data_IF_000105769895
#
_entry.id   IF_000105769895
#
_cell.length_a   1.000
_cell.length_b   1.000
_cell.length_c   1.000
_cell.angle_alpha   90.00
_cell.angle_beta   90.00
_cell.angle_gamma   90.00
#
_symmetry.space_group_name_H-M   'P 1'
#
loop_
_entity.id
_entity.type
_entity.pdbx_description
1 polymer ?
#
# COMPACT_ATOMS: atom_id res chain seq x y z
N UNK A 1 -17.82 -1.81 -1.24
CA UNK A 1 -16.82 -1.48 -1.68
C UNK A 1 -15.88 -0.09 -0.88
N UNK A 2 -14.28 0.21 -0.69
CA UNK A 2 -13.99 0.85 -0.28
C UNK A 2 -13.40 1.92 -0.95
N UNK A 3 -14.17 2.97 -0.99
CA UNK A 3 -13.99 4.36 -1.97
C UNK A 3 -12.45 5.18 -2.11
N UNK A 4 -11.86 4.70 -0.56
CA UNK A 4 -10.95 5.36 0.18
C UNK A 4 -9.84 4.78 -0.87
N UNK A 5 -9.86 3.04 -0.67
CA UNK A 5 -8.74 2.67 -1.25
C UNK A 5 -9.04 2.43 -2.87
N UNK A 6 -10.02 2.57 -3.38
CA UNK A 6 -9.78 3.31 -4.83
C UNK A 6 -9.37 4.72 -5.07
N UNK A 7 -10.07 5.62 -4.03
CA UNK A 7 -8.98 6.76 -5.04
C UNK A 7 -7.57 6.51 -4.55
N UNK A 8 -7.35 6.31 -3.33
CA UNK A 8 -6.06 6.08 -3.37
C UNK A 8 -5.10 5.64 -4.55
N UNK A 9 -6.01 4.46 -4.76
CA UNK A 9 -5.46 3.88 -6.36
C UNK A 9 -5.13 4.62 -7.39
N UNK A 10 -6.05 5.26 -7.57
CA UNK A 10 -6.32 6.25 -8.48
C UNK A 10 -5.27 7.81 -8.70
N UNK A 11 -5.04 8.05 -7.83
CA UNK A 11 -4.38 8.85 -7.43
C UNK A 11 -2.83 8.19 -7.34
N UNK A 12 -2.15 7.54 -6.99
CA UNK A 12 -1.00 6.65 -7.57
C UNK A 12 -1.24 6.45 -8.63
N UNK A 13 -1.83 6.04 -9.63
CA UNK A 13 -2.08 5.95 -11.17
C UNK A 13 -1.97 7.13 -11.99
N UNK A 14 -2.55 7.88 -11.65
CA UNK A 14 -2.05 9.38 -11.67
C UNK A 14 -1.13 9.98 -11.61
N UNK A 15 -0.28 9.77 -10.76
CA UNK A 15 1.43 9.86 -10.67
C UNK A 15 1.97 8.97 -11.73
N UNK A 16 1.81 7.95 -12.34
CA UNK A 16 2.36 6.96 -12.99
C UNK A 16 3.13 6.01 -12.00
N UNK A 17 2.45 5.82 -10.99
CA UNK A 17 3.31 4.66 -10.30
C UNK A 17 2.52 3.56 -11.07
N UNK A 18 3.62 2.20 -10.45
CA UNK A 18 3.26 0.97 -11.79
C UNK A 18 2.95 -0.41 -10.75
N UNK A 19 2.04 -0.91 -11.62
CA UNK A 19 1.34 -2.14 -10.63
C UNK A 19 0.93 -2.27 -9.70
N UNK A 20 -0.28 -0.78 -9.72
CA UNK A 20 -0.88 -0.61 -8.92
C UNK A 20 -2.25 -1.45 -8.31
N UNK A 21 -2.10 -2.02 -7.24
CA UNK A 21 -2.61 -3.01 -7.04
C UNK A 21 -3.83 -3.32 -5.69
N UNK A 22 -5.22 -3.10 -5.49
CA UNK A 22 -5.89 -3.27 -4.27
C UNK A 22 -6.38 -4.63 -3.51
N UNK A 23 -5.88 -4.85 -2.94
CA UNK A 23 -5.92 -6.35 -1.84
C UNK A 23 -7.19 -5.77 -1.00
N UNK A 24 -8.25 -6.75 -1.26
CA UNK A 24 -9.02 -7.07 -0.14
C UNK A 24 -8.39 -7.52 1.10
N UNK A 25 -8.61 -7.44 2.23
CA UNK A 25 -8.19 -8.20 3.23
C UNK A 25 -8.91 -8.02 4.10
N UNK A 26 -10.73 -7.36 3.91
CA UNK A 26 -11.71 -6.77 5.07
C UNK A 26 -12.10 -8.31 5.53
N UNK A 27 -12.50 -8.50 7.09
CA UNK A 27 -12.92 -10.08 7.42
C UNK A 27 -11.43 -10.97 8.03
N UNK A 28 -10.35 -10.30 7.27
CA UNK A 28 -9.31 -11.32 7.11
C UNK A 28 -7.65 -10.91 7.95
N UNK A 29 -7.94 -9.57 8.04
CA UNK A 29 -6.79 -8.96 8.68
C UNK A 29 -7.34 -8.29 10.20
N UNK A 30 -6.76 -7.85 11.04
CA UNK A 30 -7.47 -7.54 12.15
C UNK A 30 -6.66 -5.84 12.36
N UNK A 31 -5.94 -5.81 11.09
CA UNK A 31 -5.22 -4.17 11.03
C UNK A 31 -6.07 -3.43 10.07
N UNK A 32 -6.07 -3.70 9.39
CA UNK A 32 -7.08 -2.78 8.04
C UNK A 32 -7.46 -4.01 7.13
N UNK A 33 -8.31 -3.13 6.05
CA UNK A 33 -9.48 -3.61 5.44
C UNK A 33 -8.93 -3.98 3.79
N UNK A 34 -7.84 -3.05 3.70
CA UNK A 34 -7.36 -3.14 2.17
C UNK A 34 -6.05 -2.70 2.14
N UNK A 35 -5.13 -3.57 1.65
CA UNK A 35 -3.84 -2.77 1.00
C UNK A 35 -4.18 -2.18 0.18
N UNK A 36 -3.28 -1.85 -0.44
CA UNK A 36 -2.72 -0.51 -1.72
C UNK A 36 -1.30 -1.00 -2.14
N UNK A 37 -0.54 -1.31 -3.42
CA UNK A 37 0.33 -1.57 -3.32
C UNK A 37 0.93 -1.12 -4.88
N UNK A 38 1.71 -0.38 -5.26
CA UNK A 38 2.14 0.49 -5.98
C UNK A 38 3.63 0.12 -6.18
N UNK A 39 4.91 0.63 -6.92
CA UNK A 39 5.72 1.03 -7.23
C UNK A 39 6.44 1.88 -8.41
N UNK A 40 7.40 2.35 -8.00
CA UNK A 40 8.09 3.40 -7.95
C UNK A 40 9.89 2.75 -8.74
N UNK A 41 9.94 3.44 -10.20
CA UNK A 41 11.01 3.10 -10.84
C UNK A 41 12.52 3.51 -10.34
N UNK A 42 12.35 4.75 -9.48
CA UNK A 42 13.17 5.32 -8.57
C UNK A 42 12.99 5.65 -7.13
N UNK A 43 14.09 6.05 -6.38
CA UNK A 43 13.71 6.53 -4.83
C UNK A 43 12.93 7.48 -4.62
N UNK A 44 13.28 8.17 -5.73
CA UNK A 44 13.02 9.92 -5.88
C UNK A 44 11.17 9.60 -6.44
N UNK A 45 10.94 8.66 -7.39
CA UNK A 45 9.34 8.73 -7.35
C UNK A 45 8.58 7.73 -6.57
N UNK A 46 9.44 7.27 -5.50
CA UNK A 46 8.69 6.46 -4.87
C UNK A 46 8.58 7.78 -3.25
N UNK A 47 9.35 8.33 -2.90
CA UNK A 47 8.91 9.67 -2.41
C UNK A 47 7.55 10.42 -3.00
N UNK A 48 7.76 10.82 -4.44
CA UNK A 48 7.36 11.68 -4.65
C UNK A 48 5.96 11.28 -4.95
N UNK A 49 5.71 9.83 -5.08
CA UNK A 49 3.95 9.19 -4.99
C UNK A 49 3.66 9.55 -3.21
N UNK A 50 4.50 9.20 -2.08
CA UNK A 50 4.09 9.36 -1.08
C UNK A 50 3.90 10.63 -0.35
N UNK A 51 4.03 11.56 -1.36
CA UNK A 51 3.75 13.33 -0.90
C UNK A 51 2.87 13.56 -1.93
N UNK A 52 2.74 12.93 -3.18
CA UNK A 52 1.69 13.43 -4.08
C UNK A 52 0.48 12.80 -3.12
N UNK A 53 -0.11 11.55 -2.65
CA UNK A 53 -0.33 11.02 -2.02
C UNK A 53 -1.21 11.87 -0.46
N UNK A 54 -0.25 11.91 -0.14
CA UNK A 54 -0.08 12.94 1.19
C UNK A 54 -1.40 13.84 1.17
N UNK A 55 -0.55 14.86 0.39
CA UNK A 55 -1.09 16.19 -0.64
C UNK A 55 -2.83 15.57 -1.07
N UNK A 56 -3.05 15.15 -1.36
CA UNK A 56 -4.07 15.00 -2.32
C UNK A 56 -5.05 14.80 -1.10
N UNK A 57 -4.76 13.84 -0.62
CA UNK A 57 -6.23 13.41 0.43
C UNK A 57 -5.86 14.56 1.70
N UNK A 58 -4.71 15.42 1.81
CA UNK A 58 -5.49 16.46 2.84
C UNK A 58 -6.26 17.19 2.93
N UNK A 59 -6.42 17.45 1.10
CA UNK A 59 -7.45 18.08 0.43
C UNK A 59 -9.22 17.74 1.00
N UNK A 60 -9.01 16.51 1.38
CA UNK A 60 -10.22 16.08 2.18
C UNK A 60 -10.55 15.66 3.62
N UNK A 61 -9.29 16.69 4.17
CA UNK A 61 -8.74 16.10 5.77
C UNK A 61 -8.33 15.27 6.53
N UNK A 62 -7.90 14.16 4.80
CA UNK A 62 -7.80 12.79 5.45
C UNK A 62 -6.07 12.37 4.96
N UNK A 63 -5.46 12.37 6.63
CA UNK A 63 -3.96 12.17 7.37
C UNK A 63 -3.78 10.56 7.66
N UNK A 64 -2.46 10.03 7.30
CA UNK A 64 -2.04 9.35 7.78
C UNK A 64 -1.65 8.84 8.81
N UNK A 65 -2.44 7.82 9.70
CA UNK A 65 -1.84 7.99 11.02
C UNK A 65 -0.03 7.81 11.66
N UNK A 66 0.45 7.47 10.92
CA UNK A 66 1.77 7.11 10.26
C UNK A 66 2.47 7.08 9.10
N UNK A 67 3.57 7.24 8.99
CA UNK A 67 4.37 7.02 7.77
C UNK A 67 5.88 6.30 8.30
N UNK A 68 6.13 5.27 7.49
CA UNK A 68 7.31 4.24 7.85
C UNK A 68 8.31 4.73 6.62
N UNK A 69 9.73 4.24 6.60
CA UNK A 69 10.48 4.26 5.47
C UNK A 69 10.71 5.13 4.39
N UNK A 70 10.11 6.30 4.79
CA UNK A 70 10.41 7.25 3.91
C UNK A 70 12.11 8.01 3.53
N UNK A 71 12.55 8.15 4.34
CA UNK A 71 14.29 8.18 4.20
C UNK A 71 14.51 7.28 3.03
N UNK A 72 14.58 5.92 3.10
CA UNK A 72 15.01 4.65 2.57
C UNK A 72 14.21 4.64 1.21
N UNK A 73 13.31 5.11 1.16
CA UNK A 73 11.92 5.14 -0.28
C UNK A 73 12.38 3.85 -0.45
N UNK A 74 12.90 2.72 -0.05
CA UNK A 74 12.77 1.53 -0.78
C UNK A 74 11.28 0.92 -0.17
N UNK A 75 10.84 0.81 0.53
CA UNK A 75 9.48 0.55 0.46
C UNK A 75 9.12 1.59 1.68
N UNK A 76 8.05 2.59 1.11
CA UNK A 76 7.64 3.42 2.66
C UNK A 76 5.82 2.58 2.75
N UNK A 77 5.22 2.14 3.74
CA UNK A 77 4.48 2.46 4.54
C UNK A 77 3.40 3.45 5.05
N UNK A 78 2.50 3.89 4.21
CA UNK A 78 1.08 4.90 5.02
C UNK A 78 0.19 4.26 5.32
N UNK A 79 0.04 4.53 7.00
CA UNK A 79 -1.21 3.80 7.40
C UNK A 79 -2.25 4.97 7.42
N UNK A 80 -3.67 4.75 6.72
CA UNK A 80 -4.75 5.06 6.83
C UNK A 80 -6.26 4.74 7.64
N UNK A 81 -5.55 4.16 8.62
CA UNK A 81 -6.09 3.35 9.37
C UNK A 81 -6.98 2.09 8.51
N UNK A 82 -8.15 2.20 7.98
CA UNK A 82 -9.12 0.70 6.75
C UNK A 82 -8.27 0.32 6.21
N UNK A 83 -7.36 1.03 5.37
CA UNK A 83 -6.34 1.28 4.10
C UNK A 83 -4.68 1.41 4.44
N UNK A 84 -4.19 0.63 4.14
CA UNK A 84 -2.67 0.75 4.69
C UNK A 84 -2.01 1.04 3.26
N UNK A 85 -0.98 1.60 2.77
CA UNK A 85 -0.62 1.88 1.15
C UNK A 85 0.35 1.15 1.80
N UNK A 86 1.09 0.44 0.05
CA UNK A 86 2.61 -0.20 0.83
C UNK A 86 3.14 1.01 -0.80
N UNK A 87 4.11 1.28 -0.90
CA UNK A 87 4.82 1.93 -2.25
C UNK A 87 6.43 1.99 -2.14
N UNK A 88 6.84 0.70 -3.32
CA UNK A 88 8.10 0.14 -3.64
C UNK A 88 9.33 0.68 -4.46
N UNK A 89 10.04 0.63 -4.10
CA UNK A 89 11.35 0.76 -5.22
C UNK A 89 10.97 -0.42 -6.24
N UNK A 90 10.66 -0.86 -7.43
CA UNK A 90 9.97 -1.67 -7.85
C UNK A 90 11.03 -3.05 -8.01
N UNK A 91 12.41 -3.11 -7.21
CA UNK A 91 13.25 -4.45 -7.08
C UNK A 91 13.25 -4.28 -5.82
N UNK A 92 12.55 -4.11 -5.04
CA UNK A 92 11.69 -4.15 -3.98
C UNK A 92 10.80 -4.73 -3.58
N UNK A 93 10.20 -4.45 -4.38
CA UNK A 93 8.79 -4.97 -4.48
C UNK A 93 8.98 -6.69 -5.15
N UNK A 94 9.91 -7.26 -5.86
CA UNK A 94 9.76 -8.12 -6.44
C UNK A 94 10.83 -9.16 -5.31
N UNK A 95 11.49 -8.31 -4.65
CA UNK A 95 12.46 -9.33 -3.54
C UNK A 95 11.81 -9.64 -2.09
N UNK A 96 10.64 -8.49 -1.97
CA UNK A 96 9.84 -9.43 -0.69
C UNK A 96 8.61 -9.80 -1.03
N UNK A 97 8.20 -10.22 -2.34
CA UNK A 97 6.74 -10.24 -2.74
C UNK A 97 5.71 -9.99 -1.83
N UNK A 98 5.01 -8.95 -1.28
CA UNK A 98 3.98 -9.02 -0.25
C UNK A 98 2.86 -9.72 -0.29
N UNK A 99 2.29 -9.88 -1.55
CA UNK A 99 1.34 -10.07 -2.46
C UNK A 99 0.97 -11.91 -1.96
N UNK A 100 2.15 -12.33 -2.51
CA UNK A 100 2.53 -13.77 -1.96
C UNK A 100 2.37 -14.22 -1.01
N UNK A 101 3.28 -13.59 0.00
CA UNK A 101 3.85 -13.61 1.69
C UNK A 101 2.23 -13.74 2.10
N UNK A 102 1.13 -12.51 1.83
CA UNK A 102 -0.33 -12.57 2.34
C UNK A 102 -0.68 -13.46 1.78
N UNK A 103 -0.80 -14.34 0.54
CA UNK A 103 -1.55 -15.04 0.58
C UNK A 103 -1.18 -16.55 1.17
N UNK A 104 0.19 -17.08 1.19
CA UNK A 104 0.85 -17.87 1.95
C UNK A 104 0.47 -18.22 3.48
N UNK A 105 0.60 -16.69 3.76
CA UNK A 105 0.33 -16.63 5.48
C UNK A 105 -1.29 -16.89 5.70
N UNK A 106 -2.32 -16.47 4.96
CA UNK A 106 -3.67 -17.03 4.84
C UNK A 106 -4.00 -18.34 4.67
N UNK A 107 -3.27 -18.76 4.13
CA UNK A 107 -3.04 -20.38 3.49
C UNK A 107 -2.86 -21.11 4.89
N UNK A 108 -1.82 -20.84 5.28
CA UNK A 108 -1.10 -21.42 6.29
C UNK A 108 -2.32 -21.34 7.51
N UNK A 109 -2.88 -19.95 7.74
CA UNK A 109 -3.41 -20.10 8.99
C UNK A 109 -5.10 -20.82 8.75
N UNK A 110 -5.54 -20.87 7.63
CA UNK A 110 -6.89 -21.51 7.44
C UNK A 110 -6.35 -22.69 7.59
N UNK A 111 -5.28 -24.11 7.32
CA UNK A 111 -4.92 -25.32 7.77
C UNK A 111 -4.59 -25.39 8.84
N UNK A 112 -3.86 -24.46 9.69
CA UNK A 112 -3.97 -24.41 11.39
C UNK A 112 -5.01 -24.56 11.87
N UNK A 113 -6.21 -24.37 11.26
CA UNK A 113 -7.34 -24.02 11.76
C UNK A 113 -8.31 -25.16 11.62
N UNK A 114 -8.30 -26.41 11.01
CA UNK A 114 -8.45 -27.64 10.76
C UNK A 114 -7.56 -28.56 11.68
#
# INVERSE_FOLDING_TARGET
MNNLAEKIAKLLEDKKAQDVNVIDVEGKSPICDYFVIASGNSNTQVKALCTHLEEELEKDNIRPKHIEGYAGATWILMDYGDVIVHIFYYETREFYSLEDMWEKAQNAQIEAED
#
